data_IF_267450078699
#
_entry.id   IF_267450078699
#
_cell.length_a   1.000
_cell.length_b   1.000
_cell.length_c   1.000
_cell.angle_alpha   90.00
_cell.angle_beta   90.00
_cell.angle_gamma   90.00
#
_symmetry.space_group_name_H-M   'P 1'
#
loop_
_entity.id
_entity.type
_entity.pdbx_description
1 polymer ?
#
# COMPACT_ATOMS: atom_id res chain seq x y z
N UNK A 1 -30.56 0.62 -23.69
CA UNK A 1 -31.33 0.96 -21.76
C UNK A 1 -29.80 0.55 -21.46
N UNK A 2 -28.68 1.66 -20.89
CA UNK A 2 -28.62 2.83 -21.31
C UNK A 2 -27.01 3.53 -21.20
N UNK A 3 -26.77 3.54 -22.77
CA UNK A 3 -25.32 3.99 -22.79
C UNK A 3 -24.75 5.46 -22.17
N UNK A 4 -25.64 5.87 -21.44
CA UNK A 4 -24.99 7.14 -21.19
C UNK A 4 -24.96 6.56 -19.86
N UNK A 5 -25.41 5.92 -19.12
CA UNK A 5 -24.74 5.22 -17.34
C UNK A 5 -23.29 5.38 -17.42
N UNK A 6 -22.77 4.45 -18.37
CA UNK A 6 -21.42 3.58 -18.23
C UNK A 6 -20.52 5.21 -18.66
N UNK A 7 -20.66 5.79 -19.72
CA UNK A 7 -20.05 7.32 -19.97
C UNK A 7 -20.25 8.41 -18.70
N UNK A 8 -21.11 8.13 -17.73
CA UNK A 8 -21.13 9.18 -16.84
C UNK A 8 -20.10 8.59 -15.14
N UNK A 9 -20.52 7.36 -15.73
CA UNK A 9 -19.40 6.49 -14.23
C UNK A 9 -17.95 6.51 -14.79
N UNK A 10 -17.61 6.54 -16.04
CA UNK A 10 -16.36 6.78 -16.88
C UNK A 10 -15.46 8.30 -16.53
N UNK A 11 -16.71 9.02 -16.58
CA UNK A 11 -16.26 10.62 -16.23
C UNK A 11 -15.91 10.73 -14.60
N UNK A 12 -16.37 10.05 -13.83
CA UNK A 12 -15.88 10.88 -12.55
C UNK A 12 -14.94 9.99 -12.01
N UNK A 13 -14.27 8.98 -12.39
CA UNK A 13 -13.08 8.25 -12.36
C UNK A 13 -12.06 9.19 -12.87
N UNK A 14 -12.13 9.40 -13.93
CA UNK A 14 -11.44 10.64 -14.81
C UNK A 14 -11.14 12.33 -14.33
N UNK A 15 -12.27 12.55 -13.46
CA UNK A 15 -12.09 13.71 -11.84
C UNK A 15 -10.32 14.51 -12.04
N UNK A 16 -9.83 13.54 -11.74
CA UNK A 16 -8.49 14.10 -11.04
C UNK A 16 -7.30 13.69 -12.34
N UNK A 17 -7.47 13.10 -13.36
CA UNK A 17 -6.77 12.32 -13.92
C UNK A 17 -6.95 13.82 -15.24
N UNK A 18 -7.97 14.45 -15.15
CA UNK A 18 -8.39 15.49 -15.87
C UNK A 18 -7.54 16.86 -16.40
N UNK A 19 -6.95 17.53 -15.37
CA UNK A 19 -6.29 18.20 -15.78
C UNK A 19 -5.04 18.34 -16.17
N UNK A 20 -4.18 17.19 -15.58
CA UNK A 20 -2.75 17.32 -15.74
C UNK A 20 -2.85 16.58 -17.60
N UNK A 21 -3.36 15.57 -17.93
CA UNK A 21 -3.26 15.46 -19.74
C UNK A 21 -3.51 16.47 -20.63
N UNK A 22 -4.43 17.67 -20.14
CA UNK A 22 -4.87 18.97 -20.92
C UNK A 22 -3.54 19.74 -20.69
N UNK A 23 -3.23 20.27 -19.61
CA UNK A 23 -2.04 20.74 -19.40
C UNK A 23 -0.62 20.66 -20.07
N UNK A 24 -0.24 19.69 -20.10
CA UNK A 24 0.94 19.46 -20.51
C UNK A 24 1.01 19.68 -21.66
N UNK A 25 1.57 20.79 -22.26
CA UNK A 25 2.14 20.39 -23.70
C UNK A 25 2.91 19.84 -24.03
N UNK A 26 4.02 19.34 -23.19
CA UNK A 26 5.11 18.07 -23.16
C UNK A 26 4.83 16.71 -23.96
N UNK A 27 3.56 16.06 -22.95
CA UNK A 27 2.56 15.44 -23.54
C UNK A 27 1.53 15.04 -24.67
N UNK A 28 1.20 16.07 -25.06
CA UNK A 28 0.77 16.67 -25.89
C UNK A 28 1.52 16.52 -27.71
N UNK A 29 2.96 16.68 -27.59
CA UNK A 29 3.88 17.32 -28.37
C UNK A 29 4.20 15.59 -28.13
N UNK A 30 4.46 15.28 -27.29
CA UNK A 30 5.52 13.78 -27.40
C UNK A 30 4.59 12.22 -28.29
N UNK A 31 3.13 12.78 -27.45
CA UNK A 31 1.83 11.65 -28.59
C UNK A 31 1.37 11.91 -29.95
N UNK A 32 1.93 13.50 -30.70
CA UNK A 32 1.78 14.05 -31.66
C UNK A 32 -0.01 14.39 -32.08
N UNK A 33 -0.70 14.45 -30.71
CA UNK A 33 -1.86 14.54 -30.80
C UNK A 33 -2.32 16.19 -30.31
N UNK A 34 -2.37 17.07 -30.76
CA UNK A 34 -3.05 18.48 -30.95
C UNK A 34 -3.86 18.66 -30.41
N UNK A 35 -4.91 17.54 -30.15
CA UNK A 35 -6.45 18.12 -29.09
C UNK A 35 -6.86 16.31 -29.09
N UNK A 36 -6.52 16.19 -27.84
CA UNK A 36 -7.52 14.93 -27.50
C UNK A 36 -8.99 15.13 -26.50
N UNK A 37 -10.18 14.94 -26.97
CA UNK A 37 -11.19 15.17 -26.38
C UNK A 37 -11.27 13.86 -25.73
N UNK A 38 -12.61 14.05 -24.46
CA UNK A 38 -12.56 13.07 -23.46
C UNK A 38 -13.19 11.76 -23.75
N UNK A 39 -14.56 11.68 -24.84
CA UNK A 39 -14.95 11.10 -25.31
C UNK A 39 -14.24 10.57 -26.53
N UNK A 40 -13.64 10.91 -27.09
CA UNK A 40 -12.04 10.02 -27.81
C UNK A 40 -11.47 9.18 -27.06
N UNK A 41 -10.51 9.46 -25.36
CA UNK A 41 -10.03 9.02 -24.25
C UNK A 41 -10.63 7.85 -23.99
N UNK A 42 -12.27 8.39 -23.65
CA UNK A 42 -12.89 7.47 -22.71
C UNK A 42 -13.12 6.13 -24.07
N UNK A 43 -13.50 6.49 -25.21
CA UNK A 43 -14.29 5.44 -26.07
C UNK A 43 -12.66 4.56 -26.70
N UNK A 44 -11.74 5.07 -26.51
CA UNK A 44 -10.33 4.39 -26.79
C UNK A 44 -10.01 3.05 -25.30
N UNK A 45 -10.16 3.68 -24.32
CA UNK A 45 -10.63 3.47 -23.17
C UNK A 45 -10.98 1.91 -22.92
N UNK A 46 -12.15 2.08 -23.50
CA UNK A 46 -12.82 1.13 -23.06
C UNK A 46 -12.53 -0.54 -23.74
N UNK A 47 -11.82 -0.05 -24.87
CA UNK A 47 -11.57 -1.19 -26.37
C UNK A 47 -10.19 -1.41 -25.63
N UNK A 48 -9.39 -0.60 -25.13
CA UNK A 48 -8.07 -1.10 -24.84
C UNK A 48 -7.64 -1.81 -23.95
N UNK A 49 -6.78 -3.01 -24.50
CA UNK A 49 -6.55 -4.12 -23.30
C UNK A 49 -6.18 -4.09 -22.38
N UNK A 50 -6.32 -4.51 -20.78
CA UNK A 50 -5.59 -4.05 -20.13
C UNK A 50 -4.33 -4.31 -19.48
N UNK A 51 -3.90 -5.28 -20.56
CA UNK A 51 -2.64 -6.09 -20.59
C UNK A 51 -1.29 -4.76 -20.68
N UNK A 52 -1.75 -4.12 -21.85
CA UNK A 52 -1.01 -2.98 -22.64
C UNK A 52 -0.83 -1.72 -21.17
N UNK A 53 -2.01 -1.67 -20.59
CA UNK A 53 -1.62 -0.37 -19.12
C UNK A 53 -0.85 -1.31 -18.57
N UNK A 54 -1.27 -2.47 -17.90
CA UNK A 54 -0.06 -3.03 -17.03
C UNK A 54 1.17 -3.42 -17.31
N UNK A 55 1.63 -3.53 -18.46
CA UNK A 55 3.12 -3.74 -19.65
C UNK A 55 3.74 -2.32 -19.25
N UNK A 56 2.72 -0.93 -19.57
CA UNK A 56 3.78 0.03 -19.41
C UNK A 56 3.77 0.55 -18.02
N UNK A 57 3.02 0.54 -17.25
CA UNK A 57 3.36 0.09 -15.48
C UNK A 57 4.36 -0.47 -15.19
N UNK A 58 4.61 -1.87 -15.71
CA UNK A 58 6.01 -2.73 -15.03
C UNK A 58 6.98 -2.05 -15.68
N UNK A 59 7.19 -1.37 -17.01
CA UNK A 59 7.82 -1.14 -18.13
C UNK A 59 8.63 0.35 -17.53
N UNK A 60 7.58 1.02 -16.71
CA UNK A 60 8.41 2.09 -16.18
C UNK A 60 8.66 1.77 -14.41
N UNK A 61 8.07 1.11 -14.35
CA UNK A 61 8.79 0.07 -12.56
C UNK A 61 10.20 -0.36 -13.00
N UNK A 62 10.67 -1.48 -14.18
CA UNK A 62 11.70 -1.62 -14.15
C UNK A 62 12.92 -0.54 -14.72
N UNK A 63 12.35 0.98 -15.53
CA UNK A 63 13.04 1.89 -15.51
C UNK A 63 13.75 2.46 -14.36
N UNK A 64 12.62 3.19 -13.59
CA UNK A 64 12.83 3.31 -12.15
C UNK A 64 13.60 2.43 -11.61
N UNK A 65 13.67 1.55 -11.16
CA UNK A 65 14.69 0.56 -10.68
C UNK A 65 15.98 0.60 -11.04
N UNK A 66 16.05 0.75 -12.48
CA UNK A 66 17.85 0.70 -12.79
C UNK A 66 18.24 2.18 -12.56
N UNK A 67 17.36 3.40 -12.67
CA UNK A 67 18.00 4.37 -12.38
C UNK A 67 17.98 4.59 -11.05
N UNK A 68 17.51 3.94 -10.30
CA UNK A 68 17.54 4.48 -8.42
C UNK A 68 18.51 2.77 -7.92
N UNK A 69 18.89 1.81 -8.93
CA UNK A 69 19.36 0.91 -8.22
C UNK A 69 20.38 1.63 -7.12
N UNK A 70 21.27 2.24 -6.85
CA UNK A 70 22.21 2.86 -5.74
C UNK A 70 21.75 3.30 -4.62
N UNK A 71 20.02 3.90 -4.67
CA UNK A 71 19.65 3.72 -3.67
C UNK A 71 19.64 3.64 -2.19
N UNK A 72 20.16 3.92 -1.41
CA UNK A 72 20.14 3.51 0.13
C UNK A 72 19.14 3.63 0.84
N UNK A 73 17.74 4.06 0.19
CA UNK A 73 16.69 4.68 1.17
C UNK A 73 16.91 5.51 2.24
N UNK A 74 16.30 5.78 3.84
CA UNK A 74 15.82 6.39 4.29
C UNK A 74 17.74 6.89 5.21
N UNK A 75 18.04 7.69 4.99
CA UNK A 75 19.54 7.88 5.84
C UNK A 75 19.37 7.21 7.23
N UNK A 76 19.80 6.10 7.53
CA UNK A 76 19.96 6.02 9.61
C UNK A 76 19.01 4.66 9.44
N UNK A 77 18.38 4.60 8.63
CA UNK A 77 16.91 3.14 8.28
C UNK A 77 17.41 2.53 7.16
N UNK A 78 18.03 2.64 5.96
CA UNK A 78 18.00 2.22 5.00
C UNK A 78 17.05 2.01 3.89
N UNK A 79 16.95 0.94 3.30
CA UNK A 79 15.61 0.89 2.81
C UNK A 79 14.33 0.20 2.98
N UNK A 80 13.27 0.77 2.59
CA UNK A 80 11.70 0.63 2.96
C UNK A 80 10.79 0.21 2.11
N UNK A 81 10.43 -0.31 1.86
CA UNK A 81 8.83 -0.74 1.76
C UNK A 81 7.55 -0.57 1.94
N UNK A 82 7.10 0.57 1.45
CA UNK A 82 5.74 0.88 2.19
C UNK A 82 4.64 -0.11 2.06
N UNK A 83 3.41 -0.88 2.50
CA UNK A 83 2.46 -1.59 1.78
C UNK A 83 1.24 -0.84 2.41
N UNK A 84 0.79 -0.14 1.72
CA UNK A 84 -0.84 0.34 2.08
C UNK A 84 -1.75 -0.30 0.42
N UNK A 85 -3.20 0.03 0.93
CA UNK A 85 -4.21 -0.22 0.25
C UNK A 85 -5.06 1.17 0.14
N UNK A 86 -5.72 1.30 -1.47
CA UNK A 86 -6.32 2.21 -1.48
C UNK A 86 -7.88 1.44 -2.10
N UNK A 87 -9.01 1.80 -1.63
CA UNK A 87 -10.53 1.42 -2.28
C UNK A 87 -10.69 2.60 -3.26
N UNK A 88 -11.18 1.94 -4.48
CA UNK A 88 -11.89 2.56 -5.37
C UNK A 88 -13.17 2.52 -5.40
N UNK A 89 -14.33 3.49 -5.13
CA UNK A 89 -15.88 3.23 -5.63
C UNK A 89 -16.05 3.07 -6.49
N UNK A 90 -17.16 2.31 -7.39
CA UNK A 90 -17.24 2.03 -8.40
C UNK A 90 -18.62 2.51 -8.61
N UNK A 91 -19.59 2.78 -9.43
CA UNK A 91 -20.85 3.43 -9.86
C UNK A 91 -21.58 1.99 -9.88
N UNK A 92 -22.82 1.77 -9.07
CA UNK A 92 -23.60 0.75 -9.07
C UNK A 92 -24.02 -0.63 -10.49
N UNK A 93 -23.72 0.66 -11.49
CA UNK A 93 -24.20 -0.21 -12.69
C UNK A 93 -22.50 -1.17 -13.40
N UNK A 94 -21.93 -0.19 -13.29
CA UNK A 94 -20.50 -0.92 -13.68
C UNK A 94 -19.78 -1.24 -12.88
N UNK A 95 -20.06 -1.31 -11.65
CA UNK A 95 -19.27 -2.02 -10.60
C UNK A 95 -20.17 -3.70 -10.18
N UNK A 96 -20.97 -4.01 -10.40
CA UNK A 96 -21.45 -4.94 -10.49
C UNK A 96 -21.07 -6.08 -10.20
N UNK A 97 -19.99 -6.41 -10.70
CA UNK A 97 -18.86 -7.28 -10.58
C UNK A 97 -18.04 -7.18 -9.62
N UNK A 98 -18.05 -6.56 -8.72
CA UNK A 98 -16.84 -5.81 -7.83
C UNK A 98 -17.96 -5.12 -6.38
N UNK A 99 -19.32 -6.37 -6.34
CA UNK A 99 -19.47 -5.98 -5.33
C UNK A 99 -19.56 -6.19 -4.16
N UNK A 100 -19.61 -5.77 -2.90
CA UNK A 100 -19.27 -6.13 -1.64
C UNK A 100 -19.92 -5.98 -0.59
N UNK A 101 -21.42 -5.12 -0.80
CA UNK A 101 -22.61 -5.08 -0.09
C UNK A 101 -23.27 -4.11 -0.74
N UNK A 102 -24.52 -3.97 -0.42
CA UNK A 102 -26.08 -3.54 -0.62
C UNK A 102 -25.92 -2.06 -1.47
N UNK A 103 -25.22 -1.47 -0.67
CA UNK A 103 -24.45 0.04 -1.08
C UNK A 103 -23.01 0.34 -1.61
N UNK A 104 -22.35 -0.57 -1.37
CA UNK A 104 -20.90 -0.97 -1.78
C UNK A 104 -20.21 -1.75 -2.93
N UNK A 105 -20.43 -1.28 -4.07
CA UNK A 105 -19.45 -1.80 -5.32
C UNK A 105 -18.10 -1.10 -5.36
N UNK A 106 -16.86 -1.85 -4.98
CA UNK A 106 -15.56 -1.20 -5.21
C UNK A 106 -14.65 -2.34 -5.27
N UNK A 107 -13.48 -1.64 -5.71
CA UNK A 107 -12.13 -2.29 -5.46
C UNK A 107 -10.97 -1.98 -4.87
N UNK A 108 -10.14 -2.82 -4.59
CA UNK A 108 -8.84 -2.64 -3.61
C UNK A 108 -7.54 -2.40 -4.56
N UNK A 109 -6.88 -1.58 -4.50
CA UNK A 109 -5.44 -1.55 -4.76
C UNK A 109 -4.43 -1.93 -3.59
N UNK A 110 -3.97 -3.16 -3.63
CA UNK A 110 -2.88 -3.03 -2.60
C UNK A 110 -1.39 -2.68 -3.27
N UNK A 111 -0.45 -1.98 -2.44
CA UNK A 111 0.58 -1.30 -3.28
C UNK A 111 1.29 -1.45 -2.43
N UNK A 112 2.53 -2.03 -2.96
CA UNK A 112 4.06 -2.12 -2.34
C UNK A 112 4.61 -0.90 -2.98
N UNK A 113 5.13 0.23 -2.26
CA UNK A 113 5.83 1.09 -2.73
C UNK A 113 7.10 1.22 -2.42
N UNK A 114 8.24 1.20 -3.00
CA UNK A 114 9.49 1.38 -2.83
C UNK A 114 9.89 2.96 -2.51
N UNK A 115 10.98 3.34 -1.22
CA UNK A 115 11.68 4.43 -0.81
C UNK A 115 13.02 3.92 -1.22
N UNK A 116 13.82 4.94 -1.43
CA UNK A 116 14.93 4.76 -2.79
C UNK A 116 15.90 5.75 -1.89
N UNK A 117 15.51 7.04 -1.46
CA UNK A 117 16.01 7.96 -1.09
C UNK A 117 14.77 8.99 -0.62
N UNK A 118 15.08 10.03 0.86
CA UNK A 118 13.61 10.74 1.37
C UNK A 118 12.69 11.52 0.16
N UNK A 119 13.09 11.70 -1.35
CA UNK A 119 12.69 12.31 -2.59
C UNK A 119 11.67 11.47 -3.48
N UNK A 120 12.22 10.28 -3.57
CA UNK A 120 12.11 8.91 -4.18
C UNK A 120 11.47 7.93 -3.74
N UNK A 121 10.12 8.11 -4.27
CA UNK A 121 9.24 6.94 -3.81
C UNK A 121 8.48 6.70 -4.83
N UNK A 122 8.17 5.21 -5.31
CA UNK A 122 7.11 5.08 -6.39
C UNK A 122 6.17 3.35 -6.09
N UNK A 123 5.45 2.96 -7.16
CA UNK A 123 4.79 1.98 -7.16
C UNK A 123 5.62 0.72 -7.30
N UNK A 124 6.01 -0.29 -6.81
CA UNK A 124 6.85 -1.44 -7.38
C UNK A 124 5.54 -2.66 -8.30
N UNK A 125 5.18 -2.58 -6.76
CA UNK A 125 4.22 -4.26 -7.13
C UNK A 125 2.19 -3.79 -6.64
N UNK A 126 1.62 -4.22 -7.25
CA UNK A 126 -0.06 -3.86 -7.38
C UNK A 126 -0.81 -5.23 -6.81
N UNK A 127 -1.73 -5.25 -6.78
CA UNK A 127 -2.56 -6.45 -6.02
C UNK A 127 -4.00 -5.58 -6.25
N UNK A 128 -4.95 -6.52 -7.16
CA UNK A 128 -5.85 -5.69 -7.12
C UNK A 128 -6.93 -6.49 -6.93
N UNK A 129 -8.23 -6.39 -5.79
CA UNK A 129 -8.97 -7.77 -5.66
C UNK A 129 -10.17 -6.51 -5.47
N UNK A 130 -11.59 -6.85 -5.27
CA UNK A 130 -12.67 -6.80 -4.64
C UNK A 130 -12.09 -6.06 -2.97
N UNK A 131 -13.23 -5.36 -2.96
CA UNK A 131 -12.95 -4.41 -1.69
C UNK A 131 -13.85 -5.21 -0.45
N UNK A 132 -13.97 -6.91 -0.56
CA UNK A 132 -14.51 -7.03 0.51
C UNK A 132 -13.13 -8.17 1.18
N UNK A 133 -12.03 -8.32 0.40
CA UNK A 133 -10.68 -8.77 0.67
C UNK A 133 -9.68 -8.21 1.38
N UNK A 134 -9.72 -8.94 3.11
CA UNK A 134 -8.80 -7.90 3.68
C UNK A 134 -7.25 -8.13 3.29
N UNK A 135 -6.92 -6.28 4.33
CA UNK A 135 -5.48 -6.32 3.31
C UNK A 135 -4.64 -7.35 4.18
N UNK A 136 -4.77 -8.08 5.14
CA UNK A 136 -4.25 -9.70 5.80
C UNK A 136 -4.16 -10.78 4.87
N UNK A 137 -4.81 -11.01 4.05
CA UNK A 137 -5.36 -11.90 2.96
C UNK A 137 -4.21 -11.73 1.92
N UNK A 138 -3.63 -10.56 1.52
CA UNK A 138 -2.96 -10.44 0.17
C UNK A 138 -1.20 -9.94 0.50
N UNK A 139 -1.10 -9.74 1.80
CA UNK A 139 0.18 -8.94 2.96
C UNK A 139 1.15 -10.00 2.00
N UNK A 140 0.91 -11.44 2.42
CA UNK A 140 2.21 -12.19 2.03
C UNK A 140 2.73 -12.13 0.75
N UNK A 141 1.76 -11.31 0.04
CA UNK A 141 2.27 -11.47 -1.61
C UNK A 141 3.21 -9.69 -1.62
N UNK A 142 2.77 -9.26 -0.75
CA UNK A 142 3.03 -7.82 -1.08
C UNK A 142 4.54 -7.43 -0.04
N UNK A 143 4.93 -8.17 0.70
CA UNK A 143 6.43 -8.55 1.75
C UNK A 143 6.96 -9.22 0.32
N UNK A 144 8.41 -8.56 0.72
CA UNK A 144 9.60 -9.10 -0.59
C UNK A 144 11.01 -9.62 0.29
N UNK A 145 11.54 -10.18 -0.54
CA UNK A 145 12.61 -10.85 -0.10
C UNK A 145 13.36 -10.29 -0.10
N UNK A 146 13.81 -9.45 0.48
CA UNK A 146 15.14 -8.55 0.13
C UNK A 146 15.65 -7.63 1.77
N UNK A 147 16.35 -7.12 1.63
CA UNK A 147 16.78 -6.20 2.89
C UNK A 147 16.04 -5.44 3.57
N UNK A 148 15.33 -4.87 2.85
CA UNK A 148 14.25 -3.84 3.21
C UNK A 148 13.22 -4.00 4.62
N UNK A 149 12.91 -2.45 4.92
CA UNK A 149 11.69 -2.80 6.14
C UNK A 149 10.47 -2.22 5.33
N UNK A 150 9.70 -3.61 5.73
CA UNK A 150 8.26 -3.57 5.09
C UNK A 150 7.33 -2.49 6.66
N UNK A 151 7.31 -1.87 5.74
CA UNK A 151 6.22 -0.81 6.83
C UNK A 151 4.77 -0.78 6.29
N UNK A 152 3.86 -1.64 7.56
CA UNK A 152 2.71 -1.38 7.24
C UNK A 152 1.78 -0.99 8.42
N UNK A 153 0.06 -0.72 8.09
CA UNK A 153 -0.96 -0.22 8.96
C UNK A 153 -1.32 -1.85 9.43
N UNK A 154 -2.39 -1.39 10.82
CA UNK A 154 -2.87 -2.24 11.49
C UNK A 154 -3.54 -3.38 10.83
N UNK A 155 -4.21 -2.90 9.57
CA UNK A 155 -4.81 -3.93 8.62
C UNK A 155 -4.23 -5.35 7.82
N UNK A 156 -2.89 -4.92 7.95
CA UNK A 156 -2.33 -6.15 7.42
C UNK A 156 -1.44 -7.01 8.72
N UNK A 157 -1.96 -7.18 10.02
CA UNK A 157 -1.44 -7.42 11.31
C UNK A 157 -1.95 -8.83 11.01
N UNK A 158 -1.06 -9.72 11.02
CA UNK A 158 -0.64 -11.13 11.24
C UNK A 158 -0.09 -11.63 11.96
N UNK A 159 -0.29 -12.05 13.01
CA UNK A 159 0.68 -12.84 14.41
C UNK A 159 1.22 -13.94 13.59
N UNK A 160 0.97 -14.64 13.08
CA UNK A 160 1.23 -15.97 13.05
C UNK A 160 2.33 -15.55 11.38
N UNK A 161 2.18 -14.24 10.64
CA UNK A 161 3.02 -14.10 9.60
C UNK A 161 4.03 -13.34 10.19
N UNK A 162 4.12 -12.50 11.65
CA UNK A 162 5.25 -11.96 12.13
C UNK A 162 5.93 -12.57 12.88
N UNK A 163 5.60 -14.22 13.27
CA UNK A 163 6.39 -15.15 13.75
C UNK A 163 7.05 -15.80 12.33
N UNK A 164 6.75 -16.07 11.32
CA UNK A 164 7.54 -16.71 10.59
C UNK A 164 8.72 -15.45 9.82
N UNK A 165 7.96 -14.47 9.71
CA UNK A 165 8.78 -13.28 9.20
C UNK A 165 10.06 -12.89 10.14
N UNK A 166 9.78 -12.83 11.76
CA UNK A 166 11.13 -13.15 12.81
C UNK A 166 12.08 -13.92 12.33
N UNK A 167 11.38 -15.35 12.12
CA UNK A 167 12.38 -16.68 11.81
C UNK A 167 12.58 -16.63 10.36
N UNK A 168 12.78 -15.45 9.58
CA UNK A 168 13.25 -15.43 8.15
C UNK A 168 14.09 -13.68 8.58
N UNK A 169 14.04 -13.01 9.71
CA UNK A 169 15.05 -12.43 9.27
C UNK A 169 14.26 -11.17 8.67
N UNK A 170 13.29 -11.10 8.57
CA UNK A 170 12.36 -10.18 7.44
C UNK A 170 12.29 -9.03 8.51
N UNK A 171 12.51 -8.11 7.60
CA UNK A 171 12.87 -6.75 8.98
C UNK A 171 11.01 -5.77 8.42
N UNK A 172 10.58 -6.10 9.51
CA UNK A 172 9.13 -5.16 9.25
C UNK A 172 9.08 -4.27 10.44
N UNK A 173 7.61 -2.97 10.52
CA UNK A 173 7.40 -2.55 11.39
C UNK A 173 5.61 -2.26 10.81
N UNK A 174 4.61 -2.95 12.03
CA UNK A 174 3.36 -2.69 11.94
C UNK A 174 2.81 -1.75 13.50
N UNK A 175 2.11 -0.90 12.60
CA UNK A 175 1.18 -0.23 13.83
C UNK A 175 0.36 -1.25 14.47
N UNK A 176 0.49 -1.59 15.94
CA UNK A 176 -0.45 -2.61 16.39
C UNK A 176 -1.83 -1.76 17.03
N UNK A 177 -2.89 -2.83 17.67
CA UNK A 177 -3.74 -2.24 18.83
C UNK A 177 -3.64 -1.78 19.80
N UNK A 178 -3.75 -0.83 20.32
CA UNK A 178 -4.12 -0.99 21.90
C UNK A 178 -3.92 -2.37 22.94
N UNK A 179 -5.31 -2.39 22.68
CA UNK A 179 -5.77 -3.69 22.83
C UNK A 179 -4.75 -5.10 23.47
N UNK A 180 -4.04 -4.80 22.24
CA UNK A 180 -3.23 -6.30 22.32
C UNK A 180 -2.61 -6.85 23.47
N UNK A 181 -3.20 -7.68 23.91
CA UNK A 181 -2.00 -8.55 25.53
C UNK A 181 -0.60 -8.94 24.82
N UNK A 182 0.03 -8.04 24.94
CA UNK A 182 1.66 -8.76 25.01
C UNK A 182 2.43 -8.61 26.50
N UNK A 183 2.71 -9.58 26.44
CA UNK A 183 4.02 -9.61 27.91
C UNK A 183 5.33 -9.02 27.85
N UNK A 184 5.91 -8.25 28.33
CA UNK A 184 6.82 -7.49 28.73
C UNK A 184 7.90 -8.18 29.06
N UNK A 185 8.70 -8.96 27.98
CA UNK A 185 9.71 -9.66 28.69
C UNK A 185 11.15 -8.84 29.32
N UNK A 186 10.83 -7.80 28.61
CA UNK A 186 12.65 -6.33 28.62
C UNK A 186 12.30 -5.19 28.51
N UNK A 187 12.47 -4.27 29.11
CA UNK A 187 12.47 -2.81 28.71
C UNK A 187 13.88 -2.23 28.56
N UNK A 188 13.96 -1.30 27.15
CA UNK A 188 15.23 -0.41 26.58
C UNK A 188 14.99 0.47 27.39
N UNK A 189 16.39 1.46 27.66
CA UNK A 189 16.76 2.65 27.94
C UNK A 189 15.91 3.31 26.87
N UNK A 190 15.40 4.35 27.07
CA UNK A 190 14.66 5.33 26.22
C UNK A 190 15.28 6.64 26.61
N UNK A 191 15.83 7.35 25.19
CA UNK A 191 16.77 8.49 26.15
C UNK A 191 15.59 9.84 26.57
N UNK A 192 16.12 10.46 27.37
CA UNK A 192 15.40 11.70 27.80
C UNK A 192 14.86 12.33 26.78
N UNK A 193 13.90 13.07 27.40
CA UNK A 193 13.31 14.25 26.46
C UNK A 193 13.06 13.45 24.55
N UNK A 194 13.28 12.39 24.22
CA UNK A 194 12.56 11.35 23.10
C UNK A 194 11.54 11.39 23.20
N UNK A 195 10.62 11.45 21.91
CA UNK A 195 9.23 11.06 21.48
C UNK A 195 8.78 9.70 21.83
N UNK A 196 9.79 9.19 22.06
CA UNK A 196 9.55 7.32 22.30
C UNK A 196 9.24 7.61 23.98
N UNK A 197 8.05 6.64 24.32
CA UNK A 197 7.76 6.66 25.62
C UNK A 197 8.39 5.09 26.27
N UNK A 198 8.21 3.90 25.50
CA UNK A 198 8.89 3.02 25.62
C UNK A 198 9.59 2.36 24.50
N UNK A 199 10.43 1.18 24.97
CA UNK A 199 11.14 0.60 23.86
C UNK A 199 11.42 -0.55 24.67
N UNK A 200 10.45 -1.68 24.21
CA UNK A 200 10.38 -3.26 24.85
C UNK A 200 10.84 -4.10 23.81
N UNK A 201 11.48 -5.31 24.32
CA UNK A 201 11.04 -6.43 23.76
C UNK A 201 9.99 -7.46 24.14
N UNK A 202 9.48 -7.81 23.78
CA UNK A 202 8.16 -8.42 24.27
C UNK A 202 7.25 -9.85 23.57
N UNK A 203 6.60 -10.79 24.20
CA UNK A 203 6.15 -12.24 23.67
C UNK A 203 5.08 -11.68 23.81
N UNK A 204 4.26 -11.87 22.55
CA UNK A 204 2.88 -12.11 22.09
C UNK A 204 2.94 -13.43 22.03
N UNK A 205 1.29 -13.67 22.38
CA UNK A 205 0.56 -15.06 22.06
C UNK A 205 -0.35 -14.66 20.88
N UNK A 206 -0.84 -15.63 20.28
CA UNK A 206 -1.53 -15.70 19.41
C UNK A 206 -2.33 -16.77 18.71
N UNK A 207 -3.29 -17.04 18.08
CA UNK A 207 -4.32 -18.61 17.73
C UNK A 207 -3.38 -18.76 16.11
N UNK A 208 -3.14 -19.99 16.21
CA UNK A 208 -2.79 -20.53 14.45
C UNK A 208 -2.93 -21.69 14.73
N UNK A 209 -4.16 -22.11 13.95
CA UNK A 209 -4.56 -23.46 13.45
C UNK A 209 -5.44 -24.10 14.77
N UNK A 210 -5.94 -23.29 15.53
CA UNK A 210 -6.61 -23.77 17.22
C UNK A 210 -5.67 -24.27 18.18
N UNK A 211 -4.32 -24.04 17.85
CA UNK A 211 -3.70 -23.71 18.96
C UNK A 211 -2.56 -22.53 19.11
N UNK A 212 -2.21 -22.26 21.06
CA UNK A 212 -1.62 -20.76 20.92
C UNK A 212 0.10 -21.15 20.87
N UNK A 213 -0.04 -20.30 20.16
CA UNK A 213 1.83 -19.86 19.80
C UNK A 213 1.95 -18.73 20.48
N UNK A 214 3.58 -18.68 20.64
CA UNK A 214 4.19 -17.28 20.95
C UNK A 214 5.34 -16.86 19.94
N UNK A 215 5.34 -15.68 19.63
CA UNK A 215 6.41 -14.71 19.29
C UNK A 215 7.31 -13.69 20.09
N UNK A 216 8.50 -13.49 19.66
CA UNK A 216 8.89 -12.53 20.85
C UNK A 216 9.53 -11.71 19.27
N UNK A 217 8.94 -10.10 20.09
CA UNK A 217 8.70 -9.01 18.78
C UNK A 217 9.56 -7.64 19.79
N UNK A 218 9.58 -6.75 19.39
CA UNK A 218 9.94 -5.23 19.76
C UNK A 218 8.86 -4.34 19.51
N UNK A 219 8.41 -3.92 20.51
CA UNK A 219 7.71 -3.01 21.11
C UNK A 219 8.57 -1.43 21.25
N UNK A 220 7.32 -0.48 20.37
CA UNK A 220 7.65 0.77 20.42
C UNK A 220 6.18 1.46 20.64
N UNK A 221 6.31 2.73 22.08
CA UNK A 221 5.30 3.33 22.12
C UNK A 221 5.38 4.48 22.12
N UNK A 222 5.15 5.78 21.22
CA UNK A 222 5.58 6.76 21.14
C UNK A 222 4.60 7.98 20.64
N UNK A 223 4.44 9.52 20.73
CA UNK A 223 4.02 10.21 20.95
C UNK A 223 4.29 11.16 19.41
N UNK A 224 3.13 11.52 19.01
CA UNK A 224 3.19 12.17 17.22
C UNK A 224 3.34 13.86 17.87
N UNK A 225 3.41 14.65 17.17
CA UNK A 225 3.75 15.83 16.97
C UNK A 225 2.08 16.91 17.44
N UNK A 226 1.12 15.65 17.94
CA UNK A 226 -0.32 16.18 17.91
C UNK A 226 -0.61 16.05 19.62
N UNK A 227 0.22 14.99 20.20
CA UNK A 227 0.43 14.75 21.54
C UNK A 227 -0.38 13.17 21.85
N UNK A 228 -0.43 12.62 20.21
CA UNK A 228 -1.44 11.17 20.07
C UNK A 228 -0.30 10.01 20.46
N UNK A 229 -0.78 9.14 21.22
CA UNK A 229 -0.21 8.15 21.30
C UNK A 229 -0.02 7.05 20.52
N UNK A 230 0.87 6.11 19.60
CA UNK A 230 0.90 5.22 19.11
C UNK A 230 1.39 4.34 19.52
N UNK A 231 1.18 2.72 19.04
CA UNK A 231 2.17 1.82 19.35
C UNK A 231 2.44 0.89 17.90
N UNK A 232 3.79 0.31 17.87
CA UNK A 232 4.33 0.18 16.96
C UNK A 232 4.96 -1.42 17.58
N UNK A 233 5.14 -2.36 16.07
CA UNK A 233 5.90 -3.79 16.56
C UNK A 233 6.08 -4.21 15.95
#
# INVERSE_FOLDING_TARGET
>A
MDDRSSVEATQQLCGHHRTSLRSSSVLQEYLGLPSISESQISRKLRTLPYIYCQQLFLNAVCKLQELTRDGKGIPGLGRLRIIDSTELALPEIVGRWAYCSKHKNAVKMHTRLIVTDPDTVYPERIIASTADVADSEVVMDLVADDDAIHVMDRGYIVYGNFARWTEQNKRFVARIQQRNRVEILRERPVPEGAKVLRDADVRMAFRWNHEVKTADLRLVEFTNDQGKTYTAG
#
